data_IF_147800134164
#
_entry.id   IF_147800134164
#
_cell.length_a   1.000
_cell.length_b   1.000
_cell.length_c   1.000
_cell.angle_alpha   90.00
_cell.angle_beta   90.00
_cell.angle_gamma   90.00
#
_symmetry.space_group_name_H-M   'P 1'
#
loop_
_entity.id
_entity.type
_entity.pdbx_description
1 polymer ?
#
# COMPACT_ATOMS: atom_id res chain seq x y z
N UNK A 1 17.30 -24.51 16.37
CA UNK A 1 16.45 -23.30 16.20
C UNK A 1 17.04 -22.80 14.64
N UNK A 2 15.95 -22.46 13.87
CA UNK A 2 16.61 -22.56 12.26
C UNK A 2 17.96 -21.07 11.53
N UNK A 3 18.07 -21.22 10.30
CA UNK A 3 19.05 -20.10 10.01
C UNK A 3 18.49 -19.55 9.93
N UNK A 4 18.76 -18.01 10.06
CA UNK A 4 17.86 -16.39 10.35
C UNK A 4 17.35 -16.69 8.86
N UNK A 5 17.85 -17.08 7.59
CA UNK A 5 17.22 -16.53 6.42
C UNK A 5 16.02 -17.22 6.14
N UNK A 6 15.65 -19.11 6.89
CA UNK A 6 15.38 -19.81 6.63
C UNK A 6 14.00 -19.38 7.63
N UNK A 7 14.14 -19.13 8.47
CA UNK A 7 13.02 -18.60 9.34
C UNK A 7 12.33 -17.45 8.98
N UNK A 8 13.22 -16.51 8.33
CA UNK A 8 11.91 -15.16 7.45
C UNK A 8 11.60 -16.10 6.76
N UNK A 9 12.06 -16.81 5.70
CA UNK A 9 11.61 -17.33 4.89
C UNK A 9 9.91 -18.12 5.03
N UNK A 10 10.19 -19.17 5.97
CA UNK A 10 9.30 -19.88 6.44
C UNK A 10 7.97 -18.91 7.32
N UNK A 11 8.95 -17.97 7.99
CA UNK A 11 7.42 -16.88 8.88
C UNK A 11 6.56 -16.26 7.12
N UNK A 12 7.51 -15.49 6.65
CA UNK A 12 7.02 -15.08 5.23
C UNK A 12 5.90 -15.98 4.48
N UNK A 13 6.25 -17.00 4.25
CA UNK A 13 5.75 -17.82 3.53
C UNK A 13 4.00 -18.44 4.21
N UNK A 14 4.17 -18.95 5.42
CA UNK A 14 2.81 -18.99 6.65
C UNK A 14 2.26 -17.61 6.63
N UNK A 15 2.25 -16.60 6.63
CA UNK A 15 1.85 -15.59 6.82
C UNK A 15 1.20 -14.98 5.86
N UNK A 16 2.21 -15.32 4.62
CA UNK A 16 1.21 -14.79 3.39
C UNK A 16 0.55 -15.47 2.81
N UNK A 17 0.32 -17.14 2.99
CA UNK A 17 -0.52 -17.62 2.90
C UNK A 17 -1.55 -17.48 3.64
N UNK A 18 -1.76 -17.15 4.86
CA UNK A 18 -2.90 -16.71 5.75
C UNK A 18 -3.29 -15.23 5.05
N UNK A 19 -2.33 -14.18 4.87
CA UNK A 19 -3.00 -12.79 4.53
C UNK A 19 -3.53 -13.66 2.71
N UNK A 20 -2.93 -14.49 2.15
CA UNK A 20 -3.77 -14.71 0.70
C UNK A 20 -4.91 -15.24 0.84
N UNK A 21 -4.98 -15.95 2.01
CA UNK A 21 -6.50 -16.73 2.27
C UNK A 21 -7.54 -15.74 2.54
N UNK A 22 -7.39 -14.81 3.84
CA UNK A 22 -8.04 -14.12 4.18
C UNK A 22 -8.70 -12.79 2.97
N UNK A 23 -7.62 -12.47 2.06
CA UNK A 23 -7.67 -11.17 1.18
C UNK A 23 -8.47 -11.67 0.12
N UNK A 24 -8.59 -12.98 -0.62
CA UNK A 24 -9.20 -13.35 -1.33
C UNK A 24 -10.47 -14.07 -0.78
N UNK A 25 -10.44 -14.41 0.30
CA UNK A 25 -11.57 -14.99 0.89
C UNK A 25 -12.59 -14.26 1.33
N UNK A 26 -12.83 -14.15 3.18
CA UNK A 26 -13.34 -13.31 3.81
C UNK A 26 -13.42 -11.50 3.75
N UNK A 27 -12.23 -11.16 3.53
CA UNK A 27 -12.08 -9.95 3.83
C UNK A 27 -11.81 -9.10 2.12
N UNK A 28 -12.02 -9.92 1.03
CA UNK A 28 -12.56 -9.55 -0.06
C UNK A 28 -12.50 -8.30 -0.65
N UNK A 29 -13.84 -7.87 -0.06
CA UNK A 29 -14.37 -6.80 -0.15
C UNK A 29 -13.68 -5.76 0.31
N UNK A 30 -13.09 -5.74 1.73
CA UNK A 30 -12.39 -4.61 2.20
C UNK A 30 -10.96 -4.20 1.85
N UNK A 31 -9.97 -5.23 1.57
CA UNK A 31 -8.79 -5.35 1.46
C UNK A 31 -8.29 -5.95 -0.22
N UNK A 32 -6.83 -5.44 -0.40
CA UNK A 32 -6.25 -5.54 -2.03
C UNK A 32 -5.12 -6.55 -1.81
N UNK A 33 -4.90 -7.83 -1.82
CA UNK A 33 -3.82 -8.87 -1.49
C UNK A 33 -2.89 -8.40 -1.96
N UNK A 34 -2.43 -7.91 -3.25
CA UNK A 34 -1.31 -7.01 -3.60
C UNK A 34 -0.83 -5.64 -2.73
N UNK A 35 -1.63 -5.03 -2.69
CA UNK A 35 -1.33 -3.85 -1.71
C UNK A 35 -0.66 -3.97 -0.06
N UNK A 36 -1.61 -4.90 0.57
CA UNK A 36 -0.71 -5.60 1.44
C UNK A 36 0.41 -6.37 1.26
N UNK A 37 1.06 -6.73 0.26
CA UNK A 37 2.75 -7.43 -0.41
C UNK A 37 3.38 -5.93 -0.41
N UNK A 38 3.03 -5.40 -0.97
CA UNK A 38 3.44 -3.74 -0.97
C UNK A 38 3.87 -3.55 0.31
N UNK A 39 2.88 -3.34 1.11
CA UNK A 39 3.12 -2.59 2.14
C UNK A 39 4.10 -4.11 3.54
N UNK A 40 4.40 -4.30 3.09
CA UNK A 40 4.67 -5.87 3.66
C UNK A 40 6.19 -5.41 3.17
N UNK A 41 6.74 -5.38 1.93
CA UNK A 41 7.76 -5.08 1.37
C UNK A 41 8.35 -3.95 1.88
N UNK A 42 7.43 -3.22 1.93
CA UNK A 42 8.11 -1.75 2.43
C UNK A 42 8.69 -2.09 3.88
N UNK A 43 8.18 -2.31 5.03
CA UNK A 43 8.17 -2.97 5.85
C UNK A 43 9.75 -3.40 6.09
N UNK A 44 10.53 -4.16 5.53
CA UNK A 44 11.70 -4.46 5.30
C UNK A 44 12.25 -3.80 5.05
N UNK A 45 12.08 -2.86 3.62
CA UNK A 45 12.84 -1.34 3.39
C UNK A 45 12.95 -1.06 3.88
N UNK A 46 12.27 -0.26 4.53
CA UNK A 46 12.15 1.15 5.64
C UNK A 46 13.15 0.60 6.81
N UNK A 47 13.78 -1.19 7.03
CA UNK A 47 14.23 -1.36 8.47
C UNK A 47 14.13 -2.49 9.18
N UNK A 48 12.78 -2.68 9.02
CA UNK A 48 12.05 -4.79 9.56
C UNK A 48 12.06 -4.51 11.13
N UNK A 49 12.45 -2.99 11.76
CA UNK A 49 12.37 -2.99 13.13
C UNK A 49 10.81 -2.01 13.40
N UNK A 50 10.35 -1.71 14.49
CA UNK A 50 9.10 -0.50 15.00
C UNK A 50 8.95 0.33 14.83
N UNK A 51 10.69 1.12 14.33
CA UNK A 51 10.16 2.48 13.75
C UNK A 51 9.79 2.41 12.59
N UNK A 52 10.40 1.17 11.56
CA UNK A 52 10.07 1.31 10.23
C UNK A 52 8.57 0.86 10.30
N UNK A 53 7.81 0.13 11.31
CA UNK A 53 6.51 -0.13 10.79
C UNK A 53 5.68 0.93 11.01
N UNK A 54 5.84 2.11 11.97
CA UNK A 54 5.17 3.40 12.10
C UNK A 54 5.49 4.37 10.82
N UNK A 55 7.06 4.51 10.48
CA UNK A 55 7.19 4.94 8.97
C UNK A 55 6.72 4.41 8.09
N UNK A 56 6.59 2.83 7.78
CA UNK A 56 5.69 2.50 6.89
C UNK A 56 4.34 2.78 6.98
N UNK A 57 4.03 2.54 8.15
CA UNK A 57 2.09 2.76 8.00
C UNK A 57 2.32 4.53 7.60
N UNK A 58 2.43 5.34 8.36
CA UNK A 58 2.57 7.13 8.31
C UNK A 58 2.66 7.41 7.10
N UNK A 59 3.88 6.44 5.74
CA UNK A 59 4.23 6.88 4.53
C UNK A 59 3.41 6.53 3.58
N UNK A 60 3.08 5.09 3.72
CA UNK A 60 2.06 4.58 2.75
C UNK A 60 0.79 5.24 3.34
N UNK A 61 -0.19 5.59 4.34
CA UNK A 61 -1.03 6.11 4.23
C UNK A 61 -1.22 7.80 4.04
N UNK A 62 -0.25 8.08 4.30
CA UNK A 62 -0.20 9.76 3.67
C UNK A 62 0.40 9.64 2.39
N UNK A 63 1.05 9.03 1.45
CA UNK A 63 1.14 8.79 0.09
C UNK A 63 -0.08 8.38 -0.31
N UNK A 64 -1.10 7.49 -0.20
CA UNK A 64 -2.68 7.66 -0.31
C UNK A 64 -3.06 8.54 -0.66
N UNK A 65 -3.24 9.39 0.25
CA UNK A 65 -4.25 10.40 0.91
C UNK A 65 -3.71 11.43 -0.62
N UNK A 66 -2.37 11.71 -0.36
CA UNK A 66 -1.59 12.52 -1.45
C UNK A 66 -2.10 12.64 -2.96
N UNK A 67 -1.54 10.96 -3.27
CA UNK A 67 -2.52 10.53 -4.56
C UNK A 67 -4.10 10.48 -4.63
N UNK A 68 -4.73 9.98 -3.75
CA UNK A 68 -6.31 10.24 -3.75
C UNK A 68 -6.62 11.77 -4.07
N UNK A 69 -6.02 12.72 -3.60
CA UNK A 69 -5.98 14.46 -3.80
C UNK A 69 -5.60 14.35 -5.42
N UNK A 70 -4.48 13.99 -6.01
CA UNK A 70 -4.20 14.07 -7.51
C UNK A 70 -5.24 13.66 -8.52
N UNK A 71 -5.76 12.46 -8.05
CA UNK A 71 -7.06 11.68 -8.95
C UNK A 71 -8.21 12.17 -8.95
N UNK A 72 -8.65 12.98 -7.68
CA UNK A 72 -9.68 14.06 -7.18
C UNK A 72 -9.26 15.01 -8.37
N UNK A 73 -8.61 16.12 -8.09
CA UNK A 73 -8.03 16.98 -9.32
C UNK A 73 -8.20 16.86 -10.64
N UNK A 74 -7.41 16.10 -10.83
CA UNK A 74 -7.60 15.43 -12.37
C UNK A 74 -8.65 14.56 -12.46
N UNK A 75 -9.73 13.77 -12.10
CA UNK A 75 -10.70 13.41 -12.58
C UNK A 75 -11.85 14.14 -12.36
N UNK A 76 -12.27 14.72 -11.17
CA UNK A 76 -13.15 15.27 -10.50
C UNK A 76 -13.37 16.84 -10.80
N UNK A 77 -11.79 17.61 -11.02
CA UNK A 77 -11.71 18.83 -10.84
C UNK A 77 -11.51 19.23 -12.59
N UNK A 78 -11.73 18.21 -13.30
CA UNK A 78 -11.76 18.46 -14.75
C UNK A 78 -10.51 19.07 -15.49
N UNK A 79 -9.75 18.72 -15.31
CA UNK A 79 -8.08 18.41 -15.09
C UNK A 79 -7.84 17.39 -16.26
N UNK A 80 -8.34 16.32 -16.06
CA UNK A 80 -8.33 14.97 -17.22
C UNK A 80 -8.38 15.82 -18.49
N UNK A 81 -9.84 16.40 -18.72
CA UNK A 81 -10.08 16.85 -20.21
C UNK A 81 -9.44 18.03 -21.13
N UNK A 82 -7.90 18.62 -20.27
CA UNK A 82 -7.23 19.53 -20.50
C UNK A 82 -5.94 18.79 -21.70
N UNK A 83 -5.87 17.49 -21.74
CA UNK A 83 -5.11 17.10 -21.76
C UNK A 83 -3.37 16.72 -20.83
N UNK A 84 -2.74 16.36 -21.80
CA UNK A 84 -1.20 15.70 -20.86
C UNK A 84 -0.47 16.57 -20.11
N UNK A 85 -0.24 17.51 -20.60
CA UNK A 85 0.43 19.13 -20.01
C UNK A 85 -0.09 19.64 -18.46
N UNK A 86 -1.21 19.84 -18.55
CA UNK A 86 -2.06 19.93 -17.09
C UNK A 86 -2.31 18.74 -16.22
N UNK A 87 -2.24 17.63 -16.41
CA UNK A 87 -1.88 16.04 -15.54
C UNK A 87 -0.89 16.35 -15.31
N UNK A 88 0.12 16.08 -16.20
CA UNK A 88 1.60 16.34 -15.70
C UNK A 88 2.01 17.09 -14.36
N UNK A 89 1.59 19.09 -14.65
CA UNK A 89 1.77 19.36 -13.46
C UNK A 89 1.05 19.23 -12.26
N UNK A 90 -0.14 18.68 -12.02
CA UNK A 90 -0.39 17.95 -10.58
C UNK A 90 0.18 17.15 -10.31
N UNK A 91 0.68 16.30 -11.23
CA UNK A 91 1.43 15.08 -10.43
C UNK A 91 3.07 15.73 -10.07
N UNK A 92 3.39 16.29 -10.57
CA UNK A 92 4.13 17.05 -10.26
C UNK A 92 4.51 18.02 -9.24
N UNK A 93 3.23 18.88 -8.79
CA UNK A 93 2.77 19.63 -7.53
C UNK A 93 2.33 18.45 -6.68
N UNK A 94 1.85 17.55 -6.65
CA UNK A 94 1.54 16.46 -5.62
C UNK A 94 2.61 15.60 -5.04
N UNK A 95 3.46 15.20 -6.00
CA UNK A 95 4.93 14.21 -5.71
C UNK A 95 6.11 15.48 -5.19
N UNK A 96 6.00 16.75 -5.29
CA UNK A 96 6.76 17.73 -4.44
C UNK A 96 6.30 17.83 -2.97
N UNK A 97 4.93 17.71 -3.05
CA UNK A 97 4.37 17.70 -2.16
C UNK A 97 4.74 15.98 -0.94
N UNK A 98 4.68 15.38 -1.59
CA UNK A 98 5.04 13.66 -1.43
C UNK A 98 6.19 13.56 -0.91
N UNK A 99 7.12 13.95 -1.47
CA UNK A 99 8.73 13.95 -1.01
C UNK A 99 9.00 15.27 0.57
N UNK A 100 8.79 16.56 0.19
CA UNK A 100 9.16 17.65 0.94
C UNK A 100 8.54 17.77 2.57
N UNK A 101 7.74 16.68 2.62
CA UNK A 101 7.66 16.11 4.06
C UNK A 101 8.55 15.27 5.03
N UNK A 102 9.33 14.64 3.94
CA UNK A 102 10.46 13.86 4.94
C UNK A 102 11.24 14.21 5.76
N UNK A 103 11.17 15.81 5.87
CA UNK A 103 11.78 16.56 7.06
C UNK A 103 11.43 16.11 8.51
N UNK A 104 9.92 14.99 8.25
CA UNK A 104 9.06 14.85 9.55
C UNK A 104 9.49 13.34 9.74
N UNK A 105 10.06 12.64 10.89
CA UNK A 105 10.22 11.31 11.51
C UNK A 105 9.94 10.99 10.54
N UNK A 106 8.36 10.42 11.10
CA UNK A 106 7.49 9.35 10.53
C UNK A 106 6.71 9.31 9.56
N UNK A 107 7.40 10.49 8.44
CA UNK A 107 7.23 10.65 6.90
C UNK A 107 8.83 10.23 6.38
N UNK A 108 9.58 10.06 6.79
CA UNK A 108 11.00 10.34 6.21
C UNK A 108 11.43 9.34 5.32
N UNK A 109 10.93 7.52 5.34
CA UNK A 109 10.59 6.92 4.91
C UNK A 109 10.05 7.47 2.90
N UNK A 110 10.41 7.76 2.30
CA UNK A 110 10.68 8.52 1.15
C UNK A 110 9.69 7.44 0.37
N UNK A 111 10.34 6.47 0.45
CA UNK A 111 9.93 4.90 -0.45
C UNK A 111 8.61 4.73 0.08
N UNK A 112 8.21 4.53 1.33
CA UNK A 112 6.37 4.44 1.41
C UNK A 112 5.91 5.46 1.76
N UNK A 113 6.05 6.64 1.23
CA UNK A 113 5.49 7.53 0.61
C UNK A 113 5.10 7.66 -0.80
N UNK A 114 6.20 7.05 -1.66
CA UNK A 114 6.07 6.81 -2.89
C UNK A 114 5.54 5.70 -3.20
N UNK A 115 5.39 4.81 -2.77
CA UNK A 115 4.38 3.00 -2.52
C UNK A 115 3.06 3.73 -2.11
N UNK A 116 2.53 4.34 -1.11
CA UNK A 116 1.10 4.26 -1.40
C UNK A 116 0.58 5.23 -2.60
N UNK A 117 1.43 6.47 -2.74
CA UNK A 117 0.95 6.99 -4.02
C UNK A 117 0.85 6.41 -5.60
N UNK A 118 1.52 5.39 -4.95
CA UNK A 118 1.61 4.57 -6.38
C UNK A 118 1.22 3.74 -6.71
N UNK A 119 0.52 3.00 -5.30
CA UNK A 119 -0.80 2.05 -4.84
C UNK A 119 -2.28 2.56 -5.39
N UNK A 120 -2.51 3.91 -5.03
CA UNK A 120 -3.69 4.66 -5.24
C UNK A 120 -3.67 4.75 -6.76
N UNK A 121 -2.71 5.32 -7.40
CA UNK A 121 -2.81 6.01 -8.82
C UNK A 121 -2.87 4.52 -9.89
N UNK A 122 -2.03 3.41 -9.37
CA UNK A 122 -1.94 2.33 -9.90
C UNK A 122 -3.33 1.49 -10.29
N UNK A 123 -4.14 1.33 -8.26
CA UNK A 123 -5.37 0.61 -8.68
C UNK A 123 -6.53 1.49 -9.58
N UNK A 124 -6.56 2.67 -9.20
CA UNK A 124 -7.63 3.80 -9.57
C UNK A 124 -7.40 3.44 -11.28
N UNK A 125 -6.22 3.94 -11.86
CA UNK A 125 -6.31 3.80 -13.37
C UNK A 125 -6.15 2.60 -13.98
N UNK A 126 -6.44 1.45 -13.16
CA UNK A 126 -5.95 -0.36 -13.50
C UNK A 126 -7.32 -0.49 -14.17
N UNK A 127 -7.95 -0.14 -15.47
CA UNK A 127 -8.73 -0.47 -15.85
C UNK A 127 -9.18 -1.65 -16.50
N UNK A 128 -10.41 -2.24 -16.02
CA UNK A 128 -11.10 -3.34 -16.97
C UNK A 128 -10.81 -4.82 -17.54
N UNK A 129 -9.17 -5.23 -17.82
CA UNK A 129 -8.33 -5.87 -17.92
C UNK A 129 -7.97 -7.50 -16.68
N UNK A 130 -7.94 -7.17 -15.56
CA UNK A 130 -7.86 -7.59 -14.09
C UNK A 130 -8.60 -8.12 -13.74
N UNK A 131 -9.88 -7.03 -13.67
CA UNK A 131 -11.09 -7.38 -13.15
C UNK A 131 -11.84 -8.54 -13.95
N UNK A 132 -11.32 -8.71 -14.93
CA UNK A 132 -12.04 -9.77 -15.28
C UNK A 132 -12.09 -11.55 -14.95
N UNK A 133 -10.77 -11.22 -14.47
CA UNK A 133 -10.48 -12.42 -13.37
C UNK A 133 -11.16 -12.59 -12.35
N UNK A 134 -12.65 -12.32 -11.68
CA UNK A 134 -13.36 -12.26 -10.36
C UNK A 134 -14.29 -11.45 -10.61
N UNK A 135 -15.59 -11.55 -10.79
CA UNK A 135 -16.47 -11.43 -11.65
C UNK A 135 -17.40 -10.29 -10.27
N UNK A 136 -17.09 -10.79 -9.16
CA UNK A 136 -17.39 -10.32 -7.95
C UNK A 136 -17.09 -9.24 -7.49
N UNK A 137 -15.75 -8.35 -8.25
CA UNK A 137 -15.14 -7.45 -8.51
C UNK A 137 -15.25 -6.07 -9.05
N UNK A 138 -16.45 -6.43 -10.08
CA UNK A 138 -17.31 -5.98 -11.15
C UNK A 138 -18.08 -4.68 -10.51
N UNK A 139 -17.72 -3.98 -9.43
CA UNK A 139 -18.24 -3.19 -9.31
C UNK A 139 -18.33 -1.83 -9.73
N UNK A 140 -18.88 -0.64 -9.82
CA UNK A 140 -18.45 0.51 -10.31
C UNK A 140 -17.25 0.99 -10.28
N UNK A 141 -15.90 1.03 -11.38
CA UNK A 141 -14.64 1.18 -11.18
C UNK A 141 -14.63 1.93 -10.16
N UNK A 142 -12.70 1.69 -9.74
CA UNK A 142 -12.34 2.85 -8.38
C UNK A 142 -12.54 4.09 -8.84
N UNK A 143 -11.93 4.50 -9.88
CA UNK A 143 -12.30 5.99 -10.55
C UNK A 143 -13.70 6.86 -10.07
N UNK A 144 -14.94 5.59 -10.21
CA UNK A 144 -16.24 5.98 -10.19
C UNK A 144 -16.50 6.44 -8.27
N UNK A 145 -15.49 5.25 -7.56
CA UNK A 145 -16.21 6.03 -6.37
C UNK A 145 -15.03 6.68 -5.78
N UNK A 146 -13.99 7.30 -6.30
CA UNK A 146 -12.98 8.37 -5.76
C UNK A 146 -13.79 9.17 -4.53
N UNK A 147 -14.98 10.04 -4.39
CA UNK A 147 -15.29 10.75 -3.80
C UNK A 147 -16.75 9.79 -2.99
N UNK A 148 -16.94 8.43 -2.93
CA UNK A 148 -17.74 7.86 -2.78
C UNK A 148 -17.64 7.61 -1.13
N UNK A 149 -18.10 8.00 -0.10
CA UNK A 149 -18.47 7.96 1.30
C UNK A 149 -18.33 6.39 1.60
N UNK A 150 -18.07 5.08 0.72
CA UNK A 150 -18.19 3.23 1.22
C UNK A 150 -16.72 3.22 1.15
N UNK A 151 -16.68 1.91 1.80
CA UNK A 151 -15.63 0.67 1.53
C UNK A 151 -15.16 0.31 0.18
N UNK A 152 -15.83 1.28 -0.81
CA UNK A 152 -15.74 1.10 -2.14
C UNK A 152 -14.64 2.10 -2.46
N UNK A 153 -14.39 3.31 -2.16
CA UNK A 153 -13.67 4.36 -1.93
C UNK A 153 -12.56 3.90 -2.35
N UNK A 154 -11.55 3.72 -3.33
CA UNK A 154 -10.11 3.28 -3.12
C UNK A 154 -9.16 4.00 -1.93
N UNK A 155 -9.31 4.90 -1.51
CA UNK A 155 -8.46 5.62 -0.57
C UNK A 155 -8.78 4.75 0.60
N UNK A 156 -9.81 4.65 1.19
CA UNK A 156 -10.19 3.23 2.48
C UNK A 156 -9.55 2.02 2.09
N UNK A 157 -10.37 1.32 0.91
CA UNK A 157 -9.39 -0.03 0.63
C UNK A 157 -8.04 -0.04 0.69
N UNK A 158 -7.45 1.53 0.28
CA UNK A 158 -5.83 0.60 0.16
C UNK A 158 -5.25 1.21 1.65
N UNK A 159 -5.84 2.01 2.40
CA UNK A 159 -5.20 2.39 3.63
C UNK A 159 -5.08 1.18 4.26
N UNK A 160 -6.88 0.42 4.79
CA UNK A 160 -7.32 -0.72 5.40
C UNK A 160 -5.40 -1.73 4.76
N UNK A 161 -5.61 -2.15 3.44
CA UNK A 161 -4.51 -2.94 2.73
C UNK A 161 -3.30 -2.88 3.45
N UNK A 162 -2.75 -1.60 2.98
CA UNK A 162 -1.75 -1.42 3.57
C UNK A 162 -1.02 -1.40 4.90
N UNK A 163 -2.02 -0.65 5.89
CA UNK A 163 -1.86 -0.73 6.97
C UNK A 163 -2.02 -2.44 7.53
N UNK A 164 -2.51 -3.15 7.45
CA UNK A 164 -2.90 -4.63 7.21
C UNK A 164 -1.59 -5.04 6.95
N UNK A 165 -0.98 -5.24 5.87
CA UNK A 165 0.11 -5.59 4.93
C UNK A 165 1.41 -5.12 6.00
N UNK A 166 1.96 -4.11 6.34
CA UNK A 166 2.99 -3.71 6.98
C UNK A 166 2.87 -4.12 8.59
N UNK A 167 1.28 -4.50 8.96
CA UNK A 167 1.23 -5.36 10.63
C UNK A 167 1.63 -6.79 10.29
N UNK A 168 1.46 -7.96 8.90
CA UNK A 168 2.03 -8.34 8.75
C UNK A 168 3.47 -8.79 8.72
N UNK A 169 4.38 -7.81 7.80
CA UNK A 169 5.15 -7.72 7.65
C UNK A 169 6.19 -7.74 9.05
N UNK A 170 5.28 -6.68 9.96
CA UNK A 170 6.18 -6.94 11.93
C UNK A 170 5.82 -7.93 12.45
N UNK A 171 4.74 -8.59 12.48
CA UNK A 171 4.55 -10.11 12.45
C UNK A 171 5.45 -11.02 12.14
N UNK A 172 5.97 -11.02 11.05
CA UNK A 172 6.82 -11.97 9.89
C UNK A 172 7.85 -12.01 10.82
N UNK A 173 8.52 -10.68 10.74
CA UNK A 173 10.02 -10.58 11.49
C UNK A 173 10.27 -10.83 13.13
N UNK A 174 8.95 -10.55 13.65
CA UNK A 174 8.73 -11.10 15.26
C UNK A 174 8.83 -12.79 15.23
N UNK A 175 8.26 -13.36 13.91
CA UNK A 175 8.30 -14.96 13.94
C UNK A 175 9.53 -15.40 14.00
N UNK A 176 9.64 -14.58 12.93
CA UNK A 176 11.45 -15.16 12.45
C UNK A 176 12.61 -15.04 13.32
N UNK A 177 12.44 -13.78 14.26
CA UNK A 177 13.28 -14.21 15.62
C UNK A 177 13.15 -15.22 16.27
N UNK A 178 11.82 -15.35 16.96
CA UNK A 178 11.01 -16.49 17.78
C UNK A 178 12.10 -17.66 17.36
N UNK A 179 11.97 -18.07 15.64
CA UNK A 179 12.63 -19.55 14.79
C UNK A 179 13.77 -19.23 14.37
N UNK A 180 14.40 -18.08 14.12
CA UNK A 180 15.70 -18.19 13.90
C UNK A 180 17.11 -18.02 15.08
N UNK A 181 18.05 -18.97 14.98
CA UNK A 181 19.58 -18.72 16.18
C UNK A 181 19.59 -17.12 16.15
N UNK A 182 19.47 -16.48 17.41
CA UNK A 182 20.23 -15.25 17.12
C UNK A 182 21.99 -15.42 16.48
N UNK A 183 21.89 -14.22 15.53
CA UNK A 183 23.54 -14.07 15.05
C UNK A 183 24.17 -14.65 16.45
N UNK A 184 25.53 -15.14 16.17
CA UNK A 184 26.49 -15.05 17.64
C UNK A 184 27.25 -13.44 17.23
N UNK A 185 26.94 -12.67 17.75
CA UNK A 185 27.87 -11.11 18.08
C UNK A 185 29.14 -11.02 17.87
#
# INVERSE_FOLDING_TARGET
MLPQLVALSLSIAVLGAIWAFLALGPLAAFVLVWAGFIAWGCFFHTGGDQKALIKTICGNVYGVIIGWIALLIIFKGGVGGMGVIPIAIVVGVTVFFLVIVASIDQLSAVPANVYGYAAIVGYSLHEKGVAAATPDMMGTGPLDNLASPSINNPLVKLIISMVLGAIAGYLSGLAAGALGKKAAA
#
